data_IF_635801665914
#
_entry.id   IF_635801665914
#
_cell.length_a   1.000
_cell.length_b   1.000
_cell.length_c   1.000
_cell.angle_alpha   90.00
_cell.angle_beta   90.00
_cell.angle_gamma   90.00
#
_symmetry.space_group_name_H-M   'P 1'
#
loop_
_entity.id
_entity.type
_entity.pdbx_description
1 polymer ?
#
# COMPACT_ATOMS: atom_id res chain seq x y z
N UNK A 1 -14.40 0.23 -3.29
CA UNK A 1 -13.32 -1.38 -3.45
C UNK A 1 -14.29 -1.99 -2.06
N UNK A 2 -15.07 -3.14 -2.53
CA UNK A 2 -15.13 -3.93 -2.01
C UNK A 2 -14.25 -5.26 -1.05
N UNK A 3 -14.27 -4.20 0.29
CA UNK A 3 -12.85 -5.01 0.79
C UNK A 3 -13.93 -6.14 1.29
N UNK A 4 -13.30 -7.09 2.41
CA UNK A 4 -13.79 -8.33 2.97
C UNK A 4 -14.53 -7.43 3.92
N UNK A 5 -15.03 -6.98 4.31
CA UNK A 5 -15.45 -6.17 5.85
C UNK A 5 -15.21 -7.45 7.07
N UNK A 6 -15.62 -8.46 6.58
CA UNK A 6 -15.51 -9.28 7.93
C UNK A 6 -13.53 -9.07 8.59
N UNK A 7 -13.19 -9.50 7.31
CA UNK A 7 -11.10 -9.09 7.34
C UNK A 7 -11.05 -7.78 7.65
N UNK A 8 -11.84 -7.03 7.47
CA UNK A 8 -11.04 -5.27 8.20
C UNK A 8 -11.38 -5.55 9.79
N UNK A 9 -12.64 -5.88 9.69
CA UNK A 9 -13.27 -6.07 11.76
C UNK A 9 -12.06 -7.04 12.28
N UNK A 10 -11.88 -7.78 11.64
CA UNK A 10 -10.53 -8.75 12.49
C UNK A 10 -9.18 -8.21 12.48
N UNK A 11 -8.87 -7.57 11.85
CA UNK A 11 -7.90 -6.85 11.29
C UNK A 11 -7.83 -5.28 12.46
N UNK A 12 -9.12 -4.57 12.34
CA UNK A 12 -9.28 -3.81 13.90
C UNK A 12 -9.17 -3.96 15.03
N UNK A 13 -10.17 -5.32 15.56
CA UNK A 13 -9.56 -5.74 17.05
C UNK A 13 -8.53 -6.47 16.77
N UNK A 14 -7.85 -7.32 15.85
CA UNK A 14 -6.24 -7.68 16.19
C UNK A 14 -5.18 -6.41 16.24
N UNK A 15 -5.67 -5.33 15.47
CA UNK A 15 -4.80 -3.79 15.58
C UNK A 15 -4.78 -3.46 17.08
N UNK A 16 -6.42 -3.55 17.65
CA UNK A 16 -6.35 -2.91 18.58
C UNK A 16 -5.74 -3.52 20.33
N UNK A 17 -6.24 -4.76 19.67
CA UNK A 17 -5.22 -5.84 21.28
C UNK A 17 -3.51 -5.84 21.38
N UNK A 18 -2.86 -5.84 19.93
CA UNK A 18 -1.66 -5.19 19.58
C UNK A 18 -1.28 -3.64 20.84
N UNK A 19 -2.33 -2.86 20.12
CA UNK A 19 -1.63 -1.71 20.79
C UNK A 19 -2.44 -1.77 22.33
N UNK A 20 -3.11 -2.21 22.91
CA UNK A 20 -3.19 -3.07 24.26
C UNK A 20 -2.44 -3.41 24.67
N UNK A 21 -1.38 -3.83 24.05
CA UNK A 21 -0.18 -4.79 24.61
C UNK A 21 0.81 -3.92 24.53
N UNK A 22 1.26 -3.20 23.74
CA UNK A 22 2.16 -2.32 23.55
C UNK A 22 2.22 -1.14 24.70
N UNK A 23 0.69 -0.93 25.12
CA UNK A 23 0.78 0.01 26.53
C UNK A 23 0.72 -0.52 27.72
N UNK A 24 0.51 -1.85 27.44
CA UNK A 24 0.55 -2.78 28.63
C UNK A 24 1.58 -2.65 29.31
N UNK A 25 2.84 -3.31 27.74
CA UNK A 25 3.98 -3.25 28.46
C UNK A 25 5.07 -2.10 28.70
N UNK A 26 4.62 -0.98 27.95
CA UNK A 26 4.88 0.87 28.72
C UNK A 26 4.05 1.17 30.30
N UNK A 27 2.95 0.82 30.47
CA UNK A 27 2.62 0.56 31.46
C UNK A 27 3.66 -0.08 32.77
N UNK A 28 3.87 -1.23 32.05
CA UNK A 28 4.87 -2.35 33.14
C UNK A 28 6.19 -1.92 33.43
N UNK A 29 6.66 -0.78 33.10
CA UNK A 29 8.29 -0.22 32.81
C UNK A 29 8.95 -1.50 32.02
N UNK A 30 8.40 -1.90 31.57
CA UNK A 30 9.37 -2.60 30.36
C UNK A 30 9.88 -2.51 29.29
N UNK A 31 9.10 -1.52 28.43
CA UNK A 31 9.24 -0.71 27.48
C UNK A 31 10.53 -0.20 27.25
N UNK A 32 11.28 0.80 28.22
CA UNK A 32 11.83 1.36 28.69
C UNK A 32 13.30 0.71 28.86
N UNK A 33 13.19 0.25 29.66
CA UNK A 33 14.59 -0.66 29.95
C UNK A 33 15.12 -1.87 28.80
N UNK A 34 13.87 -2.09 27.76
CA UNK A 34 14.25 -3.14 26.76
C UNK A 34 14.77 -2.14 25.64
N UNK A 35 14.16 -1.01 25.01
CA UNK A 35 14.58 -0.36 24.71
C UNK A 35 16.18 0.39 24.82
N UNK A 36 16.44 0.41 25.91
CA UNK A 36 18.08 0.63 26.44
C UNK A 36 18.89 -0.49 26.31
N UNK A 37 18.09 -1.79 25.74
CA UNK A 37 19.29 -2.74 25.39
C UNK A 37 20.08 -2.79 24.25
N UNK A 38 19.79 -1.87 23.51
CA UNK A 38 19.78 -1.47 22.33
C UNK A 38 20.97 -0.30 22.22
N UNK A 39 20.91 0.60 23.04
CA UNK A 39 21.96 1.90 23.29
C UNK A 39 23.39 1.30 23.30
N UNK A 40 24.46 2.19 23.05
CA UNK A 40 25.34 1.33 22.95
C UNK A 40 26.33 1.47 24.59
N UNK A 41 25.87 2.51 25.38
CA UNK A 41 26.48 3.08 26.47
C UNK A 41 25.05 2.41 28.00
N UNK A 42 23.96 1.66 27.26
CA UNK A 42 22.91 1.18 27.26
C UNK A 42 22.01 2.25 28.65
N UNK A 43 22.43 3.49 28.04
CA UNK A 43 21.35 4.82 28.77
C UNK A 43 20.13 4.52 29.29
N UNK A 44 19.46 4.83 29.97
CA UNK A 44 18.00 5.31 30.14
C UNK A 44 17.48 6.54 29.10
N UNK A 45 15.87 5.40 28.78
CA UNK A 45 15.37 6.25 28.32
C UNK A 45 13.66 6.47 28.50
N UNK A 46 13.12 7.78 27.94
CA UNK A 46 12.08 7.71 28.62
C UNK A 46 10.75 7.96 26.74
N UNK A 47 9.48 7.44 26.73
CA UNK A 47 8.81 7.19 25.77
C UNK A 47 8.12 9.06 25.84
N UNK A 48 8.35 9.70 24.63
CA UNK A 48 8.22 11.01 24.45
C UNK A 48 6.92 10.91 23.51
N UNK A 49 5.26 11.76 23.85
CA UNK A 49 4.70 11.22 23.09
C UNK A 49 3.71 10.16 23.14
N UNK A 50 2.49 10.32 22.29
CA UNK A 50 1.97 9.15 21.80
C UNK A 50 2.42 8.42 20.48
N UNK A 51 1.81 7.43 20.05
CA UNK A 51 2.36 6.91 18.86
C UNK A 51 2.56 7.77 17.45
N UNK A 52 3.59 7.95 16.69
CA UNK A 52 3.39 8.08 15.48
C UNK A 52 2.48 7.46 14.57
N UNK A 53 1.70 7.58 14.08
CA UNK A 53 0.56 6.26 13.09
C UNK A 53 1.51 6.27 11.86
N UNK A 54 2.09 5.19 11.02
CA UNK A 54 1.79 5.48 9.40
C UNK A 54 0.44 3.96 9.17
N UNK A 55 0.79 3.98 8.03
CA UNK A 55 -0.82 3.25 7.39
C UNK A 55 -0.67 1.99 7.74
N UNK A 56 0.64 1.36 8.26
CA UNK A 56 0.97 -0.29 8.59
C UNK A 56 2.35 -0.71 9.64
N UNK A 57 2.26 0.63 10.11
CA UNK A 57 3.22 0.45 11.25
C UNK A 57 2.93 1.80 12.57
N UNK A 58 3.32 1.79 13.49
CA UNK A 58 3.31 2.47 14.88
C UNK A 58 4.75 2.74 15.06
N UNK A 59 4.91 4.06 15.37
CA UNK A 59 6.32 4.73 15.81
C UNK A 59 6.34 4.86 17.06
N UNK A 60 7.11 4.68 18.26
CA UNK A 60 7.19 5.12 19.28
C UNK A 60 8.56 6.20 19.24
N UNK A 61 8.60 7.45 19.47
CA UNK A 61 9.77 8.65 20.04
C UNK A 61 10.37 8.33 21.18
N UNK A 62 11.96 7.43 21.64
CA UNK A 62 12.34 7.42 22.58
C UNK A 62 13.46 8.36 23.04
N UNK A 63 13.37 9.23 23.98
CA UNK A 63 14.52 10.23 24.17
C UNK A 63 15.62 9.49 25.24
N UNK A 64 16.94 9.31 25.31
CA UNK A 64 17.58 8.92 25.94
C UNK A 64 18.10 10.14 26.85
N UNK A 65 18.69 9.73 27.95
CA UNK A 65 19.36 10.78 29.07
C UNK A 65 20.43 11.80 28.63
N UNK A 66 21.10 10.97 27.30
CA UNK A 66 22.01 12.30 26.80
C UNK A 66 21.24 13.37 25.79
N UNK A 67 19.89 12.73 25.64
CA UNK A 67 19.01 13.45 24.55
C UNK A 67 19.32 13.39 22.91
N UNK A 68 19.75 11.60 22.79
CA UNK A 68 19.59 11.03 21.97
C UNK A 68 18.53 10.79 21.87
N UNK A 69 17.52 11.17 19.98
CA UNK A 69 16.50 10.57 19.94
C UNK A 69 16.18 9.53 18.96
N UNK A 70 15.44 8.52 19.15
CA UNK A 70 14.97 7.42 18.44
C UNK A 70 13.62 7.53 17.92
N UNK A 71 13.29 6.83 17.17
CA UNK A 71 12.03 6.13 16.51
C UNK A 71 12.27 4.33 16.92
N UNK A 72 11.42 3.80 17.55
CA UNK A 72 11.07 2.39 17.65
C UNK A 72 9.75 2.00 16.87
N UNK A 73 9.98 1.70 15.53
CA UNK A 73 8.89 1.21 14.55
C UNK A 73 8.67 0.04 14.62
N UNK A 74 7.33 -0.45 14.74
CA UNK A 74 6.73 -1.67 14.77
C UNK A 74 5.68 -1.93 13.31
N UNK A 75 5.80 -2.90 13.18
CA UNK A 75 4.70 -2.95 12.03
C UNK A 75 3.28 -3.34 12.68
N UNK A 76 2.05 -2.50 12.22
CA UNK A 76 1.22 -3.08 12.48
C UNK A 76 0.89 -4.52 11.46
N UNK A 77 1.02 -5.16 11.90
CA UNK A 77 0.77 -6.72 11.87
C UNK A 77 1.85 -7.59 12.25
N UNK A 78 2.32 -8.55 13.21
CA UNK A 78 2.97 -9.43 13.61
C UNK A 78 2.63 -10.67 12.34
N UNK A 79 3.39 -10.55 11.08
CA UNK A 79 4.18 -11.53 10.32
C UNK A 79 5.55 -11.43 10.65
N UNK A 80 6.13 -12.20 11.52
CA UNK A 80 7.37 -12.56 12.28
C UNK A 80 7.47 -13.10 13.09
N UNK A 81 8.57 -14.16 13.33
CA UNK A 81 8.34 -14.91 14.79
C UNK A 81 8.66 -13.76 15.84
N UNK A 82 7.66 -14.02 16.52
CA UNK A 82 7.39 -12.98 17.98
C UNK A 82 7.96 -13.55 18.99
N UNK A 83 8.69 -14.67 18.79
CA UNK A 83 9.84 -15.57 19.80
C UNK A 83 10.91 -14.48 19.79
N UNK A 84 11.73 -14.07 18.94
CA UNK A 84 13.16 -12.78 18.87
C UNK A 84 12.59 -11.79 19.37
N UNK A 85 11.35 -11.53 19.70
CA UNK A 85 11.18 -10.03 20.92
C UNK A 85 10.99 -10.34 21.64
N UNK A 86 11.48 -10.35 23.33
CA UNK A 86 10.91 -10.64 24.44
C UNK A 86 10.15 -9.87 25.34
N UNK A 87 9.44 -8.89 24.38
CA UNK A 87 8.56 -8.64 24.68
C UNK A 87 7.05 -9.09 24.26
N UNK A 88 7.18 -9.56 23.12
CA UNK A 88 6.03 -10.33 22.52
C UNK A 88 5.62 -9.06 21.44
N UNK A 89 5.81 -8.36 20.96
CA UNK A 89 5.23 -7.40 20.49
C UNK A 89 5.71 -7.41 18.77
N UNK A 90 6.16 -8.30 18.22
CA UNK A 90 6.33 -8.87 16.81
C UNK A 90 8.22 -8.06 16.19
N UNK A 91 8.16 -8.00 14.98
CA UNK A 91 9.51 -7.31 14.56
C UNK A 91 9.51 -6.43 15.10
N UNK A 92 10.25 -5.41 14.69
CA UNK A 92 10.60 -3.72 15.25
C UNK A 92 12.04 -3.28 13.93
N UNK A 93 11.95 -2.21 14.66
CA UNK A 93 13.25 -1.18 13.44
C UNK A 93 13.45 -0.30 14.73
N UNK A 94 14.92 -0.09 14.94
CA UNK A 94 15.31 1.25 15.72
C UNK A 94 16.15 1.77 14.71
N UNK A 95 15.64 3.52 14.36
CA UNK A 95 16.24 4.40 13.44
C UNK A 95 16.10 5.63 14.53
N UNK A 96 17.03 6.07 14.14
CA UNK A 96 17.43 7.71 14.11
C UNK A 96 15.70 8.41 14.02
N UNK A 97 15.84 9.53 15.37
CA UNK A 97 14.32 10.30 15.17
C UNK A 97 14.82 11.58 13.95
N UNK A 98 13.88 11.68 12.93
CA UNK A 98 14.02 12.70 12.04
C UNK A 98 12.95 14.34 12.74
N UNK A 99 13.25 15.10 13.34
CA UNK A 99 13.07 16.19 13.63
C UNK A 99 12.35 17.07 12.23
N UNK A 100 10.68 17.53 12.68
CA UNK A 100 10.65 18.30 11.82
C UNK A 100 9.16 17.90 11.84
N UNK A 101 8.30 18.31 10.80
CA UNK A 101 6.68 18.19 10.75
C UNK A 101 6.55 17.43 9.34
N UNK A 102 5.65 16.54 9.39
CA UNK A 102 4.55 15.56 8.34
C UNK A 102 4.27 16.73 7.15
N UNK A 103 4.55 16.87 5.82
CA UNK A 103 4.36 17.16 4.94
C UNK A 103 2.70 16.82 4.49
N UNK A 104 3.01 15.35 4.42
CA UNK A 104 1.29 15.07 4.29
C UNK A 104 0.48 15.27 5.23
N UNK A 105 0.72 16.04 6.39
CA UNK A 105 -0.28 16.90 7.61
C UNK A 105 -0.54 18.13 6.77
N UNK A 106 0.52 18.59 7.13
CA UNK A 106 0.68 19.95 6.49
C UNK A 106 0.21 20.54 5.18
N UNK A 107 -0.09 19.48 4.31
CA UNK A 107 -1.22 19.66 2.82
C UNK A 107 -2.63 19.40 3.15
N UNK A 108 -2.98 18.77 4.53
CA UNK A 108 -4.67 18.22 4.38
C UNK A 108 -5.01 19.57 5.22
N UNK A 109 -6.30 19.68 4.05
CA UNK A 109 -7.11 20.11 5.40
C UNK A 109 -7.96 19.71 6.35
N UNK A 110 -7.74 20.39 7.41
CA UNK A 110 -8.31 19.92 8.47
C UNK A 110 -9.50 20.38 9.27
N UNK A 111 -9.66 21.35 8.79
CA UNK A 111 -10.85 22.13 8.59
C UNK A 111 -12.40 21.33 8.12
N UNK A 112 -12.51 20.67 6.89
CA UNK A 112 -13.06 19.74 5.68
C UNK A 112 -13.54 18.88 6.91
N UNK A 113 -15.06 18.87 7.05
CA UNK A 113 -16.05 17.80 7.58
C UNK A 113 -15.91 16.38 6.91
N UNK A 114 -14.95 15.66 5.76
CA UNK A 114 -14.57 14.90 5.34
C UNK A 114 -12.97 14.90 5.62
N UNK A 115 -12.12 14.11 6.31
CA UNK A 115 -10.72 13.87 6.00
C UNK A 115 -10.81 13.44 4.45
N UNK A 116 -9.45 13.95 3.48
CA UNK A 116 -9.12 13.80 2.42
C UNK A 116 -8.04 13.97 2.58
N UNK A 117 -7.17 13.12 1.14
CA UNK A 117 -5.54 12.77 1.43
C UNK A 117 -5.16 14.33 0.12
N UNK A 118 -6.21 15.30 0.13
CA UNK A 118 -6.37 16.03 -1.39
C UNK A 118 -5.79 17.53 -0.38
N UNK A 119 -4.85 17.95 -1.43
CA UNK A 119 -4.27 19.25 -1.23
C UNK A 119 -5.39 20.55 -0.55
N UNK A 120 -4.79 20.98 0.29
CA UNK A 120 -5.57 22.27 0.73
C UNK A 120 -5.73 23.15 -0.27
N UNK A 121 -6.50 23.65 -0.42
CA UNK A 121 -6.60 24.67 -1.58
C UNK A 121 -6.24 26.16 -1.43
N UNK A 122 -5.72 26.52 -0.53
CA UNK A 122 -5.16 27.50 0.15
C UNK A 122 -3.40 27.58 -0.05
N UNK A 123 -3.35 26.95 0.36
CA UNK A 123 -1.56 26.88 -0.38
C UNK A 123 -1.12 27.47 -1.59
N UNK A 124 -0.46 28.33 -0.88
CA UNK A 124 0.58 29.10 -1.91
C UNK A 124 1.28 28.53 -3.22
N UNK A 125 0.96 29.00 -4.75
CA UNK A 125 1.85 28.43 -5.65
C UNK A 125 3.07 28.21 -5.71
N UNK A 126 3.64 29.24 -4.53
CA UNK A 126 4.91 29.58 -4.19
C UNK A 126 5.78 28.25 -3.68
N UNK A 127 4.85 28.08 -2.29
CA UNK A 127 5.13 26.72 -1.50
C UNK A 127 5.05 25.42 -2.24
N UNK A 128 4.07 25.26 -3.24
CA UNK A 128 4.10 24.24 -4.10
C UNK A 128 5.06 23.79 -4.84
N UNK A 129 5.80 24.76 -5.89
CA UNK A 129 6.83 25.41 -5.98
C UNK A 129 8.17 24.44 -5.64
N UNK A 130 8.29 24.98 -3.98
CA UNK A 130 9.62 24.77 -3.13
C UNK A 130 9.05 22.93 -3.18
N UNK A 131 8.10 22.65 -3.01
CA UNK A 131 8.15 21.09 -2.30
C UNK A 131 8.53 20.53 -3.23
N UNK A 132 7.74 20.83 -4.48
CA UNK A 132 7.73 19.63 -6.32
C UNK A 132 8.96 19.49 -6.29
N UNK A 133 9.91 20.80 -6.35
CA UNK A 133 11.29 21.21 -7.19
C UNK A 133 12.14 20.40 -5.95
N UNK A 134 11.94 20.39 -4.62
CA UNK A 134 12.77 18.86 -3.75
C UNK A 134 12.10 17.41 -4.18
N UNK A 135 10.89 17.13 -4.05
CA UNK A 135 10.67 15.91 -4.77
C UNK A 135 10.83 15.56 -5.85
N UNK A 136 11.11 16.23 -7.15
CA UNK A 136 11.61 15.97 -8.32
C UNK A 136 13.34 15.79 -8.27
N UNK A 137 14.13 16.74 -7.38
CA UNK A 137 15.55 16.38 -7.10
C UNK A 137 15.87 14.83 -6.83
N UNK A 138 15.10 14.91 -5.86
CA UNK A 138 14.88 12.81 -5.05
C UNK A 138 14.17 11.85 -5.72
N UNK A 139 13.44 11.66 -6.79
CA UNK A 139 13.06 11.50 -7.49
C UNK A 139 14.31 10.94 -9.12
N UNK A 140 14.88 12.27 -9.06
CA UNK A 140 16.16 12.28 -10.41
C UNK A 140 17.17 11.57 -9.40
N UNK A 141 17.43 11.31 -8.52
CA UNK A 141 18.30 10.92 -7.54
C UNK A 141 18.04 9.56 -7.70
N UNK A 142 16.70 8.99 -7.39
CA UNK A 142 16.68 7.54 -7.12
C UNK A 142 16.46 6.88 -8.81
N UNK A 143 15.86 7.75 -9.68
CA UNK A 143 16.17 7.47 -11.61
C UNK A 143 17.39 6.74 -11.85
N UNK A 144 18.70 7.48 -11.09
CA UNK A 144 19.87 7.04 -11.48
C UNK A 144 20.31 5.77 -11.00
N UNK A 145 19.85 4.84 -10.26
CA UNK A 145 20.02 4.04 -9.60
C UNK A 145 19.27 2.95 -10.72
N UNK A 146 20.33 1.75 -11.39
CA UNK A 146 20.06 1.00 -12.21
C UNK A 146 20.50 0.01 -11.98
N UNK A 147 19.53 -1.49 -12.01
CA UNK A 147 19.61 -2.73 -12.13
C UNK A 147 19.31 -3.66 -13.21
N UNK A 148 19.39 -4.54 -13.27
CA UNK A 148 19.63 -5.20 -14.42
C UNK A 148 18.31 -6.59 -14.51
N UNK A 149 17.76 -6.46 -13.37
CA UNK A 149 16.99 -7.43 -12.98
C UNK A 149 15.90 -7.00 -12.31
N UNK A 150 14.54 -7.21 -12.11
CA UNK A 150 13.45 -6.83 -11.56
C UNK A 150 13.10 -7.83 -11.00
N UNK A 151 12.79 -7.17 -9.35
CA UNK A 151 12.73 -8.18 -8.27
C UNK A 151 12.87 -7.59 -7.15
N UNK A 152 13.05 -8.03 -5.71
CA UNK A 152 12.38 -8.05 -4.46
C UNK A 152 14.24 -7.09 -4.37
N UNK A 153 14.63 -6.33 -2.92
CA UNK A 153 16.01 -5.89 -2.84
C UNK A 153 16.14 -6.89 -2.17
N UNK A 154 17.65 -7.74 -2.41
CA UNK A 154 18.32 -8.43 -2.07
C UNK A 154 18.51 -8.11 -0.60
N UNK A 155 18.55 -9.29 0.62
CA UNK A 155 19.08 -8.95 1.81
C UNK A 155 20.45 -8.65 1.98
N UNK A 156 20.99 -7.69 3.06
CA UNK A 156 22.27 -7.36 3.26
C UNK A 156 23.36 -8.78 2.97
N UNK A 157 24.15 -9.24 2.77
CA UNK A 157 24.99 -10.55 2.89
C UNK A 157 24.86 -11.25 3.85
N UNK A 158 23.87 -12.29 3.70
CA UNK A 158 24.03 -13.24 4.82
C UNK A 158 24.62 -14.57 4.15
N UNK A 159 26.07 -14.46 4.13
CA UNK A 159 27.08 -15.40 3.53
C UNK A 159 26.82 -15.62 1.92
N UNK A 160 28.34 -15.89 1.47
CA UNK A 160 28.15 -15.90 -0.44
C UNK A 160 27.33 -17.34 -0.85
N UNK A 161 26.38 -17.96 0.32
CA UNK A 161 25.77 -19.11 -0.07
C UNK A 161 24.17 -18.76 -0.95
N UNK A 162 24.09 -17.46 -0.73
CA UNK A 162 22.55 -16.61 -1.16
C UNK A 162 23.03 -15.75 -2.40
N UNK A 163 23.66 -16.52 -3.17
CA UNK A 163 23.81 -15.83 -4.45
C UNK A 163 22.41 -16.57 -5.47
N UNK A 164 21.20 -15.99 -4.96
CA UNK A 164 20.20 -16.44 -6.26
C UNK A 164 20.53 -16.02 -7.54
N UNK A 165 20.15 -16.78 -8.30
CA UNK A 165 20.01 -17.08 -9.88
C UNK A 165 19.59 -15.84 -10.40
N UNK A 166 18.90 -15.51 -10.09
CA UNK A 166 17.37 -14.57 -10.25
C UNK A 166 17.18 -13.76 -8.71
N UNK A 167 16.66 -12.32 -8.71
CA UNK A 167 16.16 -11.76 -7.53
C UNK A 167 14.39 -12.33 -7.33
N UNK A 168 14.22 -12.49 -6.22
CA UNK A 168 12.76 -12.84 -5.64
C UNK A 168 11.77 -12.11 -6.12
N UNK A 169 10.86 -12.36 -6.62
CA UNK A 169 9.30 -11.77 -7.02
C UNK A 169 9.20 -10.35 -5.77
N UNK A 170 8.89 -9.13 -6.66
CA UNK A 170 8.91 -8.14 -5.56
C UNK A 170 7.41 -8.27 -4.91
N UNK A 171 7.84 -7.58 -3.19
CA UNK A 171 6.43 -7.52 -2.63
C UNK A 171 5.65 -5.89 -2.84
N UNK A 172 4.54 -6.07 -3.61
CA UNK A 172 4.07 -4.72 -4.22
C UNK A 172 3.43 -4.48 -3.05
N UNK A 173 2.96 -3.30 -3.39
CA UNK A 173 1.59 -2.89 -2.50
C UNK A 173 0.10 -3.37 -3.10
N UNK A 174 0.19 -3.58 -4.25
CA UNK A 174 -1.02 -4.43 -4.80
C UNK A 174 -0.78 -6.06 -3.69
N UNK A 175 0.32 -6.75 -3.98
CA UNK A 175 -0.28 -7.62 -3.78
C UNK A 175 -0.64 -8.02 -2.36
N UNK A 176 0.06 -6.66 -1.46
CA UNK A 176 -0.04 -7.01 0.07
C UNK A 176 -1.98 -6.59 0.16
N UNK A 177 -2.31 -5.59 -0.60
CA UNK A 177 -3.68 -5.52 -0.69
C UNK A 177 -4.22 -6.33 -0.62
N UNK A 178 -3.87 -6.83 -1.79
CA UNK A 178 -4.93 -8.26 -2.20
C UNK A 178 -5.29 -9.48 -1.04
N UNK A 179 -3.40 -9.98 -0.65
CA UNK A 179 -4.02 -10.68 0.39
C UNK A 179 -4.74 -10.24 1.79
N UNK A 180 -4.32 -8.32 2.37
CA UNK A 180 -5.34 -8.44 3.65
C UNK A 180 -6.44 -8.49 3.42
N UNK A 181 -7.04 -7.73 1.86
CA UNK A 181 -8.29 -6.99 1.37
C UNK A 181 -9.30 -8.61 1.40
N UNK A 182 -9.00 -9.56 0.62
CA UNK A 182 -9.63 -10.40 -0.06
C UNK A 182 -8.92 -11.77 0.24
N UNK A 183 -7.74 -11.74 1.17
CA UNK A 183 -7.70 -13.13 1.61
C UNK A 183 -6.32 -13.95 0.83
N UNK A 184 -6.41 -13.85 -0.69
CA UNK A 184 -6.17 -14.02 -1.84
C UNK A 184 -4.52 -14.38 -1.52
N UNK A 185 -3.72 -15.52 -2.17
CA UNK A 185 -2.83 -14.95 -2.10
C UNK A 185 -2.39 -15.28 -3.47
N UNK A 186 -1.49 -14.15 -4.09
CA UNK A 186 -0.98 -13.51 -5.29
C UNK A 186 0.77 -13.50 -5.76
N UNK A 187 0.90 -14.39 -4.67
CA UNK A 187 2.70 -13.91 -4.65
C UNK A 187 2.82 -14.71 -5.71
N UNK A 188 2.69 -16.19 -6.30
CA UNK A 188 3.11 -16.91 -6.90
C UNK A 188 4.06 -17.45 -6.46
N UNK A 189 5.14 -18.67 -7.63
CA UNK A 189 6.71 -18.73 -7.43
C UNK A 189 7.55 -17.52 -7.10
N UNK A 190 8.08 -17.63 -5.64
CA UNK A 190 8.95 -16.56 -5.28
C UNK A 190 9.72 -16.34 -5.26
N UNK A 191 10.61 -17.65 -5.96
CA UNK A 191 11.59 -17.86 -6.12
C UNK A 191 12.48 -17.57 -7.47
N UNK A 192 11.00 -16.76 -8.65
CA UNK A 192 11.55 -16.69 -9.89
C UNK A 192 11.48 -15.09 -9.67
N UNK A 193 12.36 -14.11 -10.79
CA UNK A 193 12.10 -12.62 -11.24
C UNK A 193 11.56 -12.88 -12.54
N UNK A 194 11.49 -11.58 -12.63
CA UNK A 194 10.87 -11.00 -14.15
C UNK A 194 12.11 -10.74 -14.87
N UNK A 195 12.42 -11.33 -16.27
CA UNK A 195 13.59 -10.70 -17.01
C UNK A 195 13.11 -9.32 -18.23
N UNK A 196 11.90 -9.64 -17.92
CA UNK A 196 11.30 -7.76 -18.95
C UNK A 196 10.14 -7.79 -18.04
N UNK A 197 9.91 -5.92 -18.92
CA UNK A 197 8.76 -5.63 -18.37
C UNK A 197 7.18 -6.04 -18.80
N UNK A 198 7.51 -6.86 -19.97
CA UNK A 198 6.28 -7.55 -20.24
C UNK A 198 6.14 -8.69 -19.09
N UNK A 199 6.76 -9.55 -19.11
CA UNK A 199 6.30 -10.60 -17.61
C UNK A 199 5.75 -9.83 -16.61
N UNK A 200 6.27 -8.69 -16.35
CA UNK A 200 6.40 -8.33 -14.55
C UNK A 200 4.88 -7.41 -15.22
N UNK A 201 4.21 -6.79 -15.61
CA UNK A 201 3.17 -6.24 -16.22
C UNK A 201 2.02 -7.41 -16.50
N UNK A 202 2.25 -8.38 -17.24
CA UNK A 202 1.18 -9.39 -16.91
C UNK A 202 1.51 -9.71 -15.89
N UNK A 203 2.18 -10.80 -15.04
CA UNK A 203 2.11 -10.89 -13.76
C UNK A 203 1.37 -9.83 -12.68
N UNK A 204 1.18 -8.80 -13.32
CA UNK A 204 0.84 -7.66 -11.64
C UNK A 204 -0.95 -7.59 -12.42
N UNK A 205 -0.82 -7.33 -13.46
CA UNK A 205 -2.48 -7.19 -14.24
C UNK A 205 -3.15 -8.69 -13.59
N UNK A 206 -2.54 -9.99 -14.04
CA UNK A 206 -2.64 -10.92 -13.46
C UNK A 206 -3.75 -11.21 -12.04
N UNK A 207 -2.94 -10.63 -11.29
CA UNK A 207 -3.40 -10.77 -10.22
C UNK A 207 -5.01 -9.84 -9.89
N UNK A 208 -4.65 -9.38 -10.50
CA UNK A 208 -6.70 -8.35 -10.24
C UNK A 208 -7.82 -9.98 -10.55
N UNK A 209 -7.30 -10.29 -12.02
CA UNK A 209 -7.82 -11.95 -12.34
C UNK A 209 -8.09 -13.03 -10.71
N UNK A 210 -6.93 -12.78 -10.41
CA UNK A 210 -6.43 -14.20 -9.09
C UNK A 210 -7.74 -13.65 -8.28
N UNK A 211 -7.65 -12.45 -7.54
CA UNK A 211 -8.29 -11.86 -6.43
C UNK A 211 -9.89 -12.09 -7.38
N UNK A 212 -10.24 -11.73 -8.18
CA UNK A 212 -11.73 -11.98 -8.46
C UNK A 212 -12.34 -13.06 -8.67
N UNK A 213 -11.51 -13.99 -9.17
CA UNK A 213 -11.61 -15.27 -8.78
C UNK A 213 -12.11 -15.97 -7.77
N UNK A 214 -11.02 -15.59 -7.10
CA UNK A 214 -10.57 -16.58 -5.95
C UNK A 214 -11.46 -15.75 -4.18
N UNK A 215 -11.86 -14.63 -4.44
CA UNK A 215 -12.01 -13.63 -3.01
C UNK A 215 -13.93 -13.77 -3.49
N UNK A 216 -14.24 -14.24 -2.37
CA UNK A 216 -15.67 -14.90 -2.78
C UNK A 216 -16.87 -13.46 -3.35
N UNK A 217 -15.90 -12.14 -2.08
CA UNK A 217 -17.06 -11.12 -2.66
C UNK A 217 -16.15 -10.30 -3.04
N UNK A 218 -15.69 -10.67 -4.02
CA UNK A 218 -15.08 -9.67 -5.15
C UNK A 218 -16.13 -8.81 -6.55
N UNK A 219 -17.26 -9.72 -6.03
CA UNK A 219 -18.41 -8.81 -7.02
C UNK A 219 -19.43 -8.08 -6.43
N UNK A 220 -20.61 -7.66 -7.19
CA UNK A 220 -22.08 -7.04 -6.41
C UNK A 220 -23.12 -7.69 -6.51
N UNK A 221 -22.82 -8.53 -7.94
CA UNK A 221 -24.12 -9.46 -8.25
C UNK A 221 -23.43 -9.77 -9.83
N UNK A 222 -24.51 -10.80 -10.27
CA UNK A 222 -24.05 -10.98 -12.00
C UNK A 222 -23.54 -9.75 -13.00
N UNK A 223 -24.29 -8.88 -13.46
CA UNK A 223 -23.69 -7.82 -14.10
C UNK A 223 -22.40 -7.08 -13.77
N UNK A 224 -22.28 -7.06 -12.60
CA UNK A 224 -20.49 -7.26 -11.89
C UNK A 224 -19.66 -7.81 -12.20
N UNK A 225 -19.91 -8.88 -11.88
CA UNK A 225 -19.13 -10.28 -11.96
C UNK A 225 -18.81 -10.18 -13.72
N UNK A 226 -19.70 -10.25 -14.40
CA UNK A 226 -19.91 -10.82 -16.04
C UNK A 226 -18.89 -9.05 -16.23
N UNK A 227 -19.27 -8.08 -16.11
CA UNK A 227 -18.54 -6.71 -16.59
C UNK A 227 -16.72 -6.73 -16.02
N UNK A 228 -16.56 -6.97 -14.79
CA UNK A 228 -15.07 -7.07 -14.07
C UNK A 228 -14.53 -8.63 -14.78
N UNK A 229 -15.17 -9.48 -15.19
CA UNK A 229 -14.33 -10.60 -16.17
C UNK A 229 -13.74 -10.39 -17.50
N UNK A 230 -14.51 -9.49 -18.38
CA UNK A 230 -14.17 -9.19 -19.20
C UNK A 230 -13.45 -8.16 -19.27
N UNK A 231 -13.71 -7.15 -18.60
CA UNK A 231 -12.29 -5.90 -18.45
C UNK A 231 -11.20 -6.16 -17.96
N UNK A 232 -11.41 -7.02 -16.88
CA UNK A 232 -9.87 -8.00 -16.41
C UNK A 232 -8.56 -8.60 -17.80
N UNK A 233 -9.49 -9.58 -18.15
CA UNK A 233 -8.94 -10.24 -19.62
C UNK A 233 -8.37 -9.15 -21.10
N UNK A 234 -9.95 -7.93 -21.00
CA UNK A 234 -9.44 -6.96 -21.93
C UNK A 234 -8.35 -6.32 -21.26
N UNK A 235 -8.08 -5.74 -20.21
CA UNK A 235 -7.03 -5.37 -19.44
C UNK A 235 -5.41 -5.79 -20.00
N UNK A 236 -5.56 -7.25 -19.43
CA UNK A 236 -4.29 -8.10 -19.60
C UNK A 236 -3.86 -8.04 -21.22
N UNK A 237 -5.23 -8.38 -22.02
CA UNK A 237 -4.59 -8.05 -23.34
C UNK A 237 -3.64 -7.24 -24.10
N UNK A 238 -4.31 -5.66 -23.44
CA UNK A 238 -3.64 -4.69 -24.24
C UNK A 238 -2.42 -4.38 -23.22
N UNK A 239 -2.16 -5.40 -22.40
CA UNK A 239 -0.04 -5.26 -21.64
C UNK A 239 0.41 -4.64 -22.81
N UNK A 240 0.61 -5.79 -23.71
CA UNK A 240 1.53 -5.89 -24.97
C UNK A 240 2.16 -4.28 -25.84
N UNK A 241 0.85 -3.40 -25.90
CA UNK A 241 0.67 -2.46 -26.65
C UNK A 241 0.74 -1.01 -25.82
N UNK A 242 1.06 -1.52 -24.39
CA UNK A 242 1.77 -0.32 -23.94
C UNK A 242 2.82 -0.26 -23.28
N UNK A 243 3.80 -1.12 -24.03
CA UNK A 243 5.17 -1.34 -23.04
C UNK A 243 6.11 -0.62 -24.28
N UNK A 244 6.84 0.18 -23.70
CA UNK A 244 8.05 1.15 -24.64
C UNK A 244 9.04 -0.02 -24.76
N UNK A 245 9.24 -0.24 -25.85
CA UNK A 245 10.19 -1.21 -26.66
C UNK A 245 11.25 -1.27 -26.32
N UNK A 246 12.36 0.14 -25.74
CA UNK A 246 13.28 0.26 -25.75
C UNK A 246 13.71 -0.06 -24.00
N UNK A 247 12.22 0.14 -22.87
CA UNK A 247 12.61 -0.18 -21.54
C UNK A 247 11.98 -1.64 -21.44
N UNK A 248 11.50 -2.17 -22.28
CA UNK A 248 11.53 -3.89 -22.29
C UNK A 248 12.44 -4.46 -21.27
N UNK A 249 13.58 -3.94 -21.82
CA UNK A 249 15.02 -5.04 -21.32
C UNK A 249 15.87 -4.14 -20.86
N UNK A 250 15.54 -3.05 -20.66
CA UNK A 250 16.32 -1.93 -20.44
C UNK A 250 16.60 -1.95 -18.78
N UNK A 251 17.47 -1.06 -18.40
CA UNK A 251 17.91 -1.15 -16.83
C UNK A 251 16.63 -0.77 -15.99
N UNK A 252 16.26 -1.50 -14.87
CA UNK A 252 15.28 -1.43 -14.02
C UNK A 252 15.78 -0.63 -12.80
N UNK A 253 14.76 0.09 -12.26
CA UNK A 253 14.95 1.11 -11.47
C UNK A 253 14.44 0.70 -9.77
N UNK A 254 14.83 1.30 -8.88
CA UNK A 254 14.21 1.56 -7.62
C UNK A 254 12.74 2.06 -7.48
N UNK A 255 12.09 0.89 -7.24
CA UNK A 255 10.57 1.78 -7.30
C UNK A 255 10.10 1.59 -5.88
N UNK A 256 8.83 2.42 -5.31
CA UNK A 256 8.48 2.20 -4.36
C UNK A 256 6.41 2.47 -4.58
N UNK A 257 6.13 2.06 -4.17
CA UNK A 257 4.52 2.18 -4.63
C UNK A 257 4.22 3.31 -3.52
N UNK A 258 3.88 3.39 -2.73
CA UNK A 258 4.01 4.50 -2.02
C UNK A 258 4.32 5.61 -1.58
N UNK A 259 5.64 5.91 -2.40
CA UNK A 259 6.68 7.05 -2.48
C UNK A 259 5.65 8.34 -2.86
N UNK A 260 5.60 8.80 -2.03
CA UNK A 260 4.76 10.42 -2.24
C UNK A 260 4.97 11.69 -1.28
N UNK A 261 3.92 12.60 -1.18
CA UNK A 261 4.10 14.05 -0.69
C UNK A 261 4.55 13.31 0.63
N UNK A 262 3.44 12.27 1.09
CA UNK A 262 3.04 12.48 2.71
C UNK A 262 4.26 11.85 3.08
N UNK A 263 5.27 11.09 2.55
CA UNK A 263 6.70 10.45 3.11
C UNK A 263 8.02 11.58 3.21
N UNK A 264 7.78 12.92 3.09
CA UNK A 264 8.28 13.61 3.15
C UNK A 264 8.08 14.64 4.85
N UNK A 265 9.35 14.76 5.45
CA UNK A 265 9.43 15.55 6.78
C UNK A 265 10.04 16.78 6.28
N UNK A 266 9.41 18.18 6.65
CA UNK A 266 9.79 19.31 6.40
C UNK A 266 10.35 20.06 7.45
N UNK A 267 11.16 20.76 7.72
CA UNK A 267 11.90 21.37 8.89
C UNK A 267 11.25 22.37 9.49
N UNK A 268 10.22 22.82 9.17
CA UNK A 268 8.61 23.39 10.10
C UNK A 268 7.43 23.96 8.80
N UNK A 269 6.43 24.41 9.59
CA UNK A 269 5.59 24.90 8.88
C UNK A 269 5.89 26.09 7.65
N UNK A 270 7.23 26.85 8.23
CA UNK A 270 7.42 28.28 8.09
C UNK A 270 8.60 28.04 6.67
N UNK A 271 9.26 26.94 6.80
CA UNK A 271 10.33 26.54 6.28
C UNK A 271 10.38 24.90 5.90
N UNK A 272 9.46 24.58 4.38
CA UNK A 272 9.48 23.51 3.51
C UNK A 272 10.59 22.86 2.82
N UNK A 273 12.02 22.87 3.66
CA UNK A 273 13.34 22.51 3.24
C UNK A 273 12.63 21.13 3.82
N UNK A 274 13.06 20.25 2.79
CA UNK A 274 12.90 18.78 3.17
C UNK A 274 14.06 18.28 3.44
N UNK A 275 13.88 17.30 4.92
CA UNK A 275 15.09 17.35 5.85
C UNK A 275 14.61 15.25 6.14
N UNK A 276 13.84 14.73 5.73
CA UNK A 276 13.60 13.08 5.87
C UNK A 276 12.97 12.71 4.77
N UNK A 277 13.17 11.88 4.10
CA UNK A 277 12.21 10.95 3.16
C UNK A 277 11.89 9.88 3.84
N UNK A 278 11.04 9.12 4.20
CA UNK A 278 10.70 8.26 5.47
C UNK A 278 9.63 7.08 4.70
N UNK A 279 9.61 6.12 5.32
CA UNK A 279 8.50 4.98 4.66
C UNK A 279 8.43 4.69 3.82
N UNK A 280 9.78 4.48 2.78
CA UNK A 280 10.32 3.53 1.50
C UNK A 280 9.97 1.98 1.45
N UNK A 281 8.69 1.92 2.37
CA UNK A 281 7.94 0.58 2.75
C UNK A 281 7.58 0.18 1.08
N UNK A 282 7.37 -0.80 0.34
CA UNK A 282 7.22 -1.54 -0.69
C UNK A 282 8.08 -1.13 -1.84
N UNK A 283 9.05 -0.98 -1.45
CA UNK A 283 10.50 -0.52 -2.08
C UNK A 283 10.21 -1.70 -2.78
N UNK A 284 10.69 -1.66 -4.40
CA UNK A 284 11.76 -3.26 -4.99
C UNK A 284 11.90 -2.51 -6.55
N UNK A 285 12.88 -3.41 -6.96
CA UNK A 285 13.56 -3.52 -8.23
C UNK A 285 12.59 -3.72 -9.60
N UNK A 286 12.42 -2.39 -10.20
CA UNK A 286 10.62 -2.70 -11.47
C UNK A 286 11.24 -1.35 -12.76
N UNK A 287 9.95 -1.91 -13.18
CA UNK A 287 10.17 -1.00 -14.62
C UNK A 287 10.07 0.17 -14.86
N UNK A 288 11.66 0.75 -15.61
CA UNK A 288 11.34 2.17 -15.34
C UNK A 288 10.42 3.03 -15.90
N UNK A 289 9.62 2.59 -16.34
CA UNK A 289 8.37 2.81 -17.32
C UNK A 289 7.39 3.41 -16.04
N UNK A 290 7.62 2.55 -14.83
CA UNK A 290 6.36 2.78 -13.42
C UNK A 290 7.26 4.07 -13.20
N UNK A 291 8.21 4.69 -12.89
CA UNK A 291 8.80 5.90 -12.71
C UNK A 291 8.81 6.71 -13.64
N UNK A 292 9.03 6.42 -14.91
CA UNK A 292 8.44 7.88 -15.97
C UNK A 292 6.89 7.82 -16.41
N UNK A 293 6.20 7.33 -15.26
CA UNK A 293 4.50 7.91 -15.73
C UNK A 293 4.21 9.29 -15.21
N UNK A 294 3.25 9.94 -15.24
CA UNK A 294 2.98 11.47 -15.28
C UNK A 294 2.33 10.96 -13.54
N UNK A 295 3.55 11.38 -12.49
CA UNK A 295 3.44 10.84 -11.66
C UNK A 295 2.04 11.34 -10.31
N UNK A 296 1.21 10.11 -9.66
CA UNK A 296 0.27 10.65 -9.09
C UNK A 296 0.34 11.19 -7.33
N UNK A 297 1.79 11.24 -7.40
CA UNK A 297 2.09 12.13 -5.70
C UNK A 297 1.90 13.46 -6.31
N UNK A 298 1.81 14.41 -7.55
CA UNK A 298 1.38 15.27 -8.07
C UNK A 298 -0.02 15.99 -7.51
N UNK A 299 -0.88 14.94 -7.59
CA UNK A 299 -2.00 15.35 -6.72
C UNK A 299 -2.35 14.89 -5.54
N UNK A 300 -0.93 14.30 -4.60
CA UNK A 300 -1.01 14.12 -3.02
C UNK A 300 -2.08 12.54 -3.13
N UNK A 301 -3.04 12.13 -3.91
CA UNK A 301 -3.73 11.18 -3.55
C UNK A 301 -3.41 9.94 -4.97
N UNK A 302 -3.68 8.89 -4.90
CA UNK A 302 -3.94 8.05 -5.78
C UNK A 302 -5.75 8.29 -6.30
N UNK A 303 -5.79 8.30 -7.74
CA UNK A 303 -7.47 8.64 -8.38
C UNK A 303 -7.57 7.14 -8.54
N UNK A 304 -8.13 6.68 -7.66
CA UNK A 304 -8.70 5.12 -7.56
C UNK A 304 -9.40 4.99 -6.08
N UNK A 305 -9.41 6.02 -5.63
CA UNK A 305 -10.65 6.21 -4.94
C UNK A 305 -11.93 6.54 -5.20
N UNK A 306 -13.03 6.66 -4.35
CA UNK A 306 -14.45 7.29 -4.82
C UNK A 306 -14.41 8.74 -4.33
N UNK A 307 -13.30 9.35 -4.10
CA UNK A 307 -13.21 11.05 -4.00
C UNK A 307 -12.67 11.39 -6.18
N UNK A 308 -12.22 10.47 -6.61
CA UNK A 308 -11.98 10.79 -7.69
C UNK A 308 -13.34 10.26 -9.12
N UNK A 309 -14.48 9.50 -8.47
CA UNK A 309 -15.44 8.70 -9.28
C UNK A 309 -16.45 9.84 -9.97
N UNK A 310 -16.52 9.80 -11.59
CA UNK A 310 -17.35 10.20 -12.26
C UNK A 310 -18.86 10.69 -11.89
N UNK A 311 -18.73 11.99 -11.29
CA UNK A 311 -20.72 12.15 -11.18
C UNK A 311 -21.52 12.90 -12.02
N UNK A 312 -20.60 12.95 -13.48
CA UNK A 312 -21.09 13.68 -14.54
C UNK A 312 -20.56 14.89 -14.96
N UNK A 313 -19.55 15.70 -13.79
CA UNK A 313 -19.17 16.88 -14.06
C UNK A 313 -17.54 16.93 -13.93
N UNK A 314 -16.62 17.55 -14.67
CA UNK A 314 -15.40 17.66 -14.96
C UNK A 314 -14.44 17.08 -14.00
N UNK A 315 -13.47 16.34 -14.59
CA UNK A 315 -12.24 16.18 -12.99
C UNK A 315 -11.57 17.16 -12.59
N UNK A 316 -11.27 17.23 -11.02
CA UNK A 316 -10.70 18.49 -10.87
C UNK A 316 -9.43 18.97 -11.00
N UNK A 317 -9.27 20.06 -11.23
CA UNK A 317 -9.03 20.86 -11.67
C UNK A 317 -7.00 20.87 -11.54
N UNK A 318 -6.84 20.58 -10.63
CA UNK A 318 -5.38 19.55 -10.14
C UNK A 318 -4.78 19.00 -11.55
N UNK A 319 -5.28 18.33 -12.33
CA UNK A 319 -5.35 17.71 -13.21
C UNK A 319 -4.33 18.02 -14.75
N UNK A 320 -4.89 19.57 -14.38
CA UNK A 320 -4.59 20.24 -16.07
C UNK A 320 -3.58 21.41 -16.02
N UNK A 321 -1.87 20.95 -15.36
CA UNK A 321 -0.81 21.38 -14.97
C UNK A 321 0.17 20.71 -15.80
N UNK A 322 0.74 20.97 -17.14
CA UNK A 322 1.80 20.51 -17.80
C UNK A 322 3.28 21.53 -17.15
N UNK A 323 4.40 20.75 -16.68
CA UNK A 323 5.90 21.05 -16.36
C UNK A 323 6.58 21.13 -17.91
N UNK A 324 6.81 22.26 -18.47
CA UNK A 324 8.13 22.76 -19.44
C UNK A 324 8.98 22.32 -18.95
N UNK A 325 9.77 21.63 -19.81
CA UNK A 325 10.91 21.92 -19.72
C UNK A 325 12.11 20.89 -20.39
N UNK A 326 13.50 20.90 -21.20
CA UNK A 326 13.97 20.50 -21.89
C UNK A 326 14.33 19.07 -21.90
N UNK A 327 14.52 18.22 -22.95
CA UNK A 327 14.20 16.64 -23.29
C UNK A 327 15.41 16.08 -22.75
N UNK A 328 14.90 15.53 -21.39
CA UNK A 328 15.89 14.65 -20.96
C UNK A 328 15.11 13.18 -21.08
N UNK A 329 16.17 12.20 -20.34
CA UNK A 329 15.69 10.55 -20.77
C UNK A 329 14.15 10.23 -19.87
N UNK A 330 14.17 11.03 -18.89
CA UNK A 330 12.91 10.68 -17.94
C UNK A 330 11.79 11.73 -18.45
N UNK A 331 11.91 12.61 -18.75
CA UNK A 331 10.83 13.34 -19.38
C UNK A 331 9.81 13.09 -20.82
N UNK A 332 11.30 12.09 -21.41
CA UNK A 332 10.68 11.79 -22.70
C UNK A 332 10.14 10.22 -22.25
N UNK A 333 10.54 9.34 -21.67
CA UNK A 333 9.33 8.40 -20.85
C UNK A 333 7.77 9.07 -20.37
N UNK A 334 7.86 10.03 -19.78
CA UNK A 334 6.87 10.86 -19.38
C UNK A 334 5.88 10.89 -20.47
N UNK A 335 6.64 11.91 -21.28
CA UNK A 335 5.78 12.38 -22.52
C UNK A 335 5.06 10.65 -22.92
N UNK A 336 6.40 9.88 -23.77
CA UNK A 336 5.51 8.70 -23.85
C UNK A 336 4.19 8.31 -23.09
N UNK A 337 4.31 7.33 -22.06
CA UNK A 337 3.53 7.71 -21.15
C UNK A 337 2.02 8.19 -21.10
N UNK A 338 2.17 9.18 -21.42
CA UNK A 338 1.03 10.40 -21.43
C UNK A 338 0.17 10.11 -23.39
N UNK A 339 0.81 9.82 -23.86
CA UNK A 339 1.32 9.67 -25.31
C UNK A 339 0.45 8.51 -25.77
N UNK A 340 1.13 7.36 -25.56
CA UNK A 340 0.38 6.19 -25.54
C UNK A 340 -0.85 5.48 -24.61
N UNK A 341 -0.88 6.55 -23.68
CA UNK A 341 -1.86 6.15 -22.31
C UNK A 341 -1.59 4.56 -21.27
N UNK A 342 0.05 4.60 -21.41
CA UNK A 342 0.48 3.50 -20.20
C UNK A 342 0.56 4.32 -18.69
N UNK A 343 0.51 5.40 -18.83
CA UNK A 343 0.24 6.10 -17.55
C UNK A 343 -1.09 5.40 -16.49
N UNK A 344 -1.93 5.51 -17.36
CA UNK A 344 -3.12 4.54 -16.89
C UNK A 344 -3.51 2.90 -16.41
N UNK A 345 -2.54 2.44 -17.02
CA UNK A 345 -1.71 0.84 -17.36
C UNK A 345 -1.48 0.88 -15.83
N UNK A 346 -0.22 1.92 -15.61
CA UNK A 346 0.86 1.93 -14.54
C UNK A 346 -0.09 2.54 -13.33
N UNK A 347 -1.18 3.48 -13.30
CA UNK A 347 -1.67 3.63 -12.12
C UNK A 347 -2.44 2.22 -11.27
N UNK A 348 -3.20 1.46 -12.21
CA UNK A 348 -3.72 0.47 -12.26
C UNK A 348 -3.01 -0.65 -11.70
N UNK A 349 -1.79 -0.87 -12.34
CA UNK A 349 -0.93 -1.80 -11.78
C UNK A 349 0.14 -1.46 -9.91
N UNK A 350 -0.04 -0.17 -9.40
CA UNK A 350 0.25 0.27 -8.85
C UNK A 350 -0.62 0.44 -7.18
N UNK A 351 -1.88 0.02 -7.88
CA UNK A 351 -3.12 0.04 -6.73
C UNK A 351 -3.75 -1.13 -6.48
N UNK A 352 -4.31 -1.50 -5.20
CA UNK A 352 -4.96 -2.45 -5.06
C UNK A 352 -6.25 -3.52 -6.29
N UNK A 353 -7.06 -3.92 -4.98
CA UNK A 353 -8.06 -4.84 -6.28
C UNK A 353 -8.94 -2.86 -7.19
N UNK A 354 -8.93 -3.53 -8.41
CA UNK A 354 -9.35 -2.43 -9.12
C UNK A 354 -10.75 -2.82 -9.50
N UNK A 355 -11.32 -2.02 -9.91
CA UNK A 355 -12.78 -0.97 -10.15
C UNK A 355 -12.71 -1.30 -11.60
N UNK A 356 -13.50 -2.16 -12.71
CA UNK A 356 -13.38 -1.73 -14.35
C UNK A 356 -14.20 0.10 -14.76
N UNK A 357 -14.59 0.33 -13.46
CA UNK A 357 -15.12 1.97 -13.48
C UNK A 357 -14.18 2.88 -13.27
N UNK A 358 -13.38 2.65 -12.07
CA UNK A 358 -12.09 3.50 -11.47
C UNK A 358 -11.92 4.62 -12.74
N UNK A 359 -11.81 5.87 -11.97
CA UNK A 359 -10.80 6.82 -13.29
C UNK A 359 -9.81 6.08 -13.93
N UNK A 360 -8.67 5.26 -13.49
CA UNK A 360 -7.33 5.26 -14.64
C UNK A 360 -8.04 4.39 -15.98
N UNK A 361 -9.22 3.00 -15.50
CA UNK A 361 -9.70 2.14 -16.24
C UNK A 361 -10.39 2.88 -17.37
N UNK A 362 -11.27 4.10 -16.82
CA UNK A 362 -12.43 4.84 -17.62
C UNK A 362 -11.39 5.93 -18.65
N UNK A 363 -10.30 6.33 -18.03
CA UNK A 363 -9.28 6.70 -19.23
C UNK A 363 -8.48 5.91 -19.59
N UNK A 364 -8.59 4.75 -19.67
CA UNK A 364 -7.83 4.26 -20.10
C UNK A 364 -8.45 3.54 -21.69
N UNK A 365 -9.67 3.42 -21.03
CA UNK A 365 -10.98 3.18 -22.50
C UNK A 365 -11.11 3.87 -23.10
N UNK A 366 -11.41 5.33 -22.85
CA UNK A 366 -10.94 6.67 -23.14
C UNK A 366 -10.08 6.73 -24.80
N UNK A 367 -8.77 6.28 -23.77
CA UNK A 367 -7.56 6.60 -24.92
C UNK A 367 -7.72 5.27 -26.20
N UNK A 368 -8.01 4.19 -26.03
CA UNK A 368 -8.63 3.33 -27.01
C UNK A 368 -9.34 3.39 -27.53
N UNK A 369 -10.38 4.03 -27.62
CA UNK A 369 -11.49 4.68 -28.29
C UNK A 369 -12.88 3.17 -27.85
N UNK A 370 -14.51 4.16 -28.22
CA UNK A 370 -15.01 2.30 -28.15
C UNK A 370 -14.74 1.32 -29.02
N UNK A 371 -14.30 1.47 -29.53
CA UNK A 371 -14.40 0.18 -30.68
C UNK A 371 -12.91 -0.19 -30.61
N UNK A 372 -11.53 0.46 -29.92
CA UNK A 372 -10.49 -0.65 -29.89
C UNK A 372 -11.16 -1.59 -28.43
N UNK A 373 -11.72 -0.40 -27.37
CA UNK A 373 -11.76 -1.52 -26.53
C UNK A 373 -12.84 -2.56 -26.49
N UNK A 374 -13.62 -2.19 -26.75
CA UNK A 374 -14.70 -3.46 -27.26
C UNK A 374 -14.65 -4.41 -28.57
N UNK A 375 -13.81 -3.94 -29.03
CA UNK A 375 -12.85 -4.96 -30.16
C UNK A 375 -12.34 -6.07 -29.02
N UNK A 376 -11.54 -5.85 -27.95
CA UNK A 376 -10.62 -7.08 -27.24
C UNK A 376 -12.00 -7.24 -26.50
N UNK A 377 -12.45 -6.69 -25.83
CA UNK A 377 -13.61 -7.42 -24.89
C UNK A 377 -14.85 -8.37 -25.39
N UNK A 378 -14.98 -8.23 -26.86
CA UNK A 378 -15.88 -9.13 -27.73
C UNK A 378 -14.98 -10.38 -28.00
N UNK A 379 -13.52 -10.95 -27.90
CA UNK A 379 -12.88 -11.76 -27.43
C UNK A 379 -13.11 -12.87 -26.54
N UNK A 380 -13.62 -12.04 -25.29
CA UNK A 380 -14.12 -12.61 -24.37
C UNK A 380 -15.06 -12.85 -23.72
N UNK A 381 -16.19 -12.30 -24.73
CA UNK A 381 -17.98 -12.08 -24.90
C UNK A 381 -18.74 -13.87 -24.63
N UNK A 382 -18.25 -14.48 -23.92
CA UNK A 382 -19.02 -15.82 -24.15
C UNK A 382 -20.19 -15.70 -23.39
N UNK A 383 -21.24 -15.85 -23.73
CA UNK A 383 -22.21 -15.81 -22.73
C UNK A 383 -22.09 -17.31 -22.10
N UNK A 384 -21.60 -18.36 -22.17
CA UNK A 384 -21.84 -19.11 -21.47
C UNK A 384 -20.65 -19.34 -20.48
N UNK A 385 -19.73 -19.27 -20.99
CA UNK A 385 -18.54 -18.82 -19.71
C UNK A 385 -18.97 -17.74 -18.39
N UNK A 386 -19.50 -16.52 -18.98
CA UNK A 386 -19.88 -15.44 -18.10
C UNK A 386 -21.34 -15.30 -17.35
N UNK A 387 -21.96 -16.29 -17.74
CA UNK A 387 -23.34 -16.93 -17.21
C UNK A 387 -23.07 -17.67 -15.84
N UNK A 388 -21.66 -18.75 -16.33
CA UNK A 388 -21.41 -19.55 -15.37
C UNK A 388 -20.72 -18.90 -14.59
N UNK A 389 -19.58 -17.94 -14.64
CA UNK A 389 -19.17 -17.19 -14.09
C UNK A 389 -19.68 -16.40 -12.70
N UNK A 390 -21.05 -15.82 -13.51
CA UNK A 390 -21.54 -14.67 -12.88
C UNK A 390 -22.74 -15.80 -11.51
N UNK A 391 -23.11 -16.85 -11.72
CA UNK A 391 -23.91 -17.66 -11.26
C UNK A 391 -22.53 -17.96 -9.96
N UNK A 392 -21.72 -18.59 -10.23
CA UNK A 392 -20.71 -19.21 -9.33
C UNK A 392 -20.64 -17.89 -8.71
N UNK A 393 -19.98 -16.70 -9.06
CA UNK A 393 -19.76 -15.36 -7.90
C UNK A 393 -20.98 -15.09 -7.03
N UNK A 394 -21.85 -15.24 -7.44
CA UNK A 394 -23.32 -14.73 -6.93
C UNK A 394 -23.44 -15.98 -6.31
N UNK A 395 -23.35 -17.46 -6.13
CA UNK A 395 -23.61 -18.05 -5.04
C UNK A 395 -22.64 -18.11 -3.44
N UNK A 396 -21.42 -18.01 -4.40
CA UNK A 396 -20.06 -17.22 -2.93
C UNK A 396 -20.48 -16.38 -2.65
N UNK A 397 -21.40 -15.33 -2.85
CA UNK A 397 -21.91 -13.70 -2.37
C UNK A 397 -23.15 -14.54 -0.95
N UNK A 398 -23.83 -15.38 -1.74
CA UNK A 398 -24.71 -15.64 -0.97
C UNK A 398 -24.49 -17.00 0.18
N UNK A 399 -23.50 -17.52 0.20
CA UNK A 399 -22.42 -18.50 1.20
C UNK A 399 -21.60 -17.07 2.25
N UNK A 400 -20.88 -16.82 1.45
CA UNK A 400 -20.15 -15.75 2.30
C UNK A 400 -20.58 -14.53 3.32
N UNK A 401 -22.20 -15.01 3.47
CA UNK A 401 -23.09 -14.03 4.33
C UNK A 401 -22.81 -14.41 5.45
N UNK A 402 -22.03 -13.80 6.48
CA UNK A 402 -21.94 -14.91 7.52
C UNK A 402 -22.84 -14.44 8.62
N UNK A 403 -23.33 -15.46 9.35
CA UNK A 403 -24.58 -15.43 10.47
C UNK A 403 -24.23 -14.60 11.37
N UNK A 404 -25.07 -14.01 12.35
CA UNK A 404 -24.42 -13.51 13.79
C UNK A 404 -23.66 -14.36 14.47
N UNK A 405 -24.10 -15.75 14.37
CA UNK A 405 -23.35 -16.75 15.14
C UNK A 405 -21.83 -16.71 14.77
N UNK A 406 -21.61 -17.25 13.42
CA UNK A 406 -20.29 -17.33 13.11
C UNK A 406 -19.56 -15.72 13.24
N UNK A 407 -19.85 -14.87 13.07
CA UNK A 407 -19.82 -13.51 13.87
C UNK A 407 -18.88 -13.82 15.19
N UNK A 408 -19.59 -14.54 15.85
CA UNK A 408 -19.57 -14.34 17.41
C UNK A 408 -18.95 -15.64 17.45
N UNK A 409 -18.54 -16.24 17.02
CA UNK A 409 -17.60 -17.40 16.97
C UNK A 409 -15.96 -17.00 16.40
N UNK A 410 -16.01 -15.91 15.85
CA UNK A 410 -14.35 -15.76 14.67
C UNK A 410 -14.37 -14.54 15.87
N UNK A 411 -15.03 -13.69 16.84
CA UNK A 411 -14.71 -12.83 17.24
C UNK A 411 -14.23 -13.40 18.85
N UNK A 412 -14.67 -14.70 19.46
CA UNK A 412 -14.22 -15.12 20.15
C UNK A 412 -13.26 -16.19 20.50
N UNK A 413 -12.86 -16.27 19.10
CA UNK A 413 -11.82 -17.26 19.17
C UNK A 413 -10.43 -16.31 17.93
N UNK A 414 -10.59 -14.79 18.09
CA UNK A 414 -9.39 -13.72 18.39
C UNK A 414 -9.29 -13.18 19.41
N UNK A 415 -10.67 -13.08 20.45
CA UNK A 415 -10.30 -12.40 22.07
C UNK A 415 -9.61 -13.67 22.53
N UNK A 416 -9.95 -15.13 22.97
CA UNK A 416 -9.10 -16.23 23.77
C UNK A 416 -7.85 -16.46 22.63
N UNK A 417 -6.95 -16.04 24.02
CA UNK A 417 -5.99 -16.71 23.68
C UNK A 417 -5.63 -18.21 23.31
N UNK A 418 -5.22 -19.00 22.75
CA UNK A 418 -4.74 -19.92 22.45
C UNK A 418 -3.45 -20.59 23.36
N UNK A 419 -4.09 -20.57 24.76
CA UNK A 419 -3.63 -21.09 26.11
C UNK A 419 -3.83 -22.91 25.63
N UNK A 420 -2.80 -23.52 25.68
CA UNK A 420 -2.86 -25.27 25.87
C UNK A 420 -3.57 -25.46 26.19
N UNK A 421 -4.22 -26.17 25.64
CA UNK A 421 -5.34 -27.62 26.59
C UNK A 421 -4.21 -28.39 27.06
N UNK A 422 -4.56 -27.86 28.89
CA UNK A 422 -4.39 -28.66 30.00
C UNK A 422 -4.74 -27.99 31.32
N UNK A 423 -5.92 -28.75 31.87
CA UNK A 423 -6.22 -28.61 33.37
C UNK A 423 -7.41 -27.81 33.65
N UNK A 424 -8.65 -28.31 33.67
CA UNK A 424 -9.65 -28.21 35.21
C UNK A 424 -10.08 -26.82 35.68
N UNK A 425 -11.55 -26.80 35.45
CA UNK A 425 -12.70 -26.81 36.49
C UNK A 425 -13.05 -25.42 37.05
N UNK A 426 -13.75 -24.93 37.11
CA UNK A 426 -14.62 -23.67 38.03
C UNK A 426 -14.20 -22.24 38.73
N UNK A 427 -14.43 -21.21 38.70
CA UNK A 427 -16.04 -21.23 39.03
C UNK A 427 -17.05 -19.65 38.04
N UNK A 428 -18.00 -19.73 38.48
CA UNK A 428 -18.82 -18.78 38.07
C UNK A 428 -18.82 -17.38 37.86
N UNK A 429 -19.17 -16.44 37.19
CA UNK A 429 -20.18 -15.16 37.14
C UNK A 429 -19.51 -13.87 37.29
N UNK A 430 -19.14 -12.68 36.91
CA UNK A 430 -20.14 -11.64 36.92
C UNK A 430 -20.03 -10.27 35.89
N UNK A 431 -21.16 -9.70 34.69
CA UNK A 431 -20.93 -8.94 33.82
C UNK A 431 -20.65 -7.37 35.07
N UNK A 432 -19.85 -6.81 34.53
CA UNK A 432 -20.55 -5.76 33.81
C UNK A 432 -19.81 -4.47 33.32
N UNK A 433 -19.79 -3.77 32.39
CA UNK A 433 -19.39 -2.31 31.84
C UNK A 433 -17.75 -1.96 30.74
N UNK A 434 -18.05 -2.29 29.96
CA UNK A 434 -17.20 -1.30 28.47
C UNK A 434 -17.46 -0.26 28.86
N UNK A 435 -15.87 0.72 28.94
CA UNK A 435 -16.07 1.78 29.23
C UNK A 435 -14.62 2.04 27.92
N UNK A 436 -15.18 3.12 27.18
CA UNK A 436 -14.66 3.33 26.63
C UNK A 436 -13.16 3.92 26.90
N UNK A 437 -11.86 3.95 26.89
CA UNK A 437 -10.78 4.66 27.64
C UNK A 437 -10.16 5.01 26.27
N UNK A 438 -9.86 6.72 26.42
CA UNK A 438 -8.83 7.58 25.59
C UNK A 438 -7.63 6.96 25.75
N UNK A 439 -6.82 6.96 24.25
CA UNK A 439 -5.24 6.63 24.78
C UNK A 439 -4.58 7.41 25.55
N UNK A 440 -3.42 6.72 25.60
CA UNK A 440 -2.68 7.17 27.11
C UNK A 440 -1.60 8.60 26.82
N UNK A 441 -1.80 9.41 27.99
CA UNK A 441 -1.26 10.58 28.66
C UNK A 441 0.06 10.01 29.18
#
# INVERSE_FOLDING_TARGET
>A
MDTNALVDLVHEVQGQIWVDKVNETHRLGRLCPWVSTFHPDKLPCELEGSFHHGAFNAGMKMVFSDRTVWMVRFPLRAWGPAATNPLGLGPFIIMDFIDGVSLGDLLQDHSAERPSRLMREDISDHDVEIIYRQMAGFLLQLFRLDFEQIGSLPPPPLTEAHRFTSLPRPLTFKVHSILQNGEVNTFGDRTKGFATTTEYFQYVVGQDWEQLVHQPNSVCGEYDAQNKYVAFKALRSFVPDLIHSKYNHGNFKLICDDLGLANLIVRSKDDLTVVGVVDLEWSYIGPAQLFGSAPWWLLQDRPVNSAWDYNGEEPPETAARPPGHEEKELSSLVKWSRESGAMWLHILLSSGFNDHRSFPFTKLRQHFGADGWAKREKEFDCAEELEAFALRKVGELDNGRMTKEEFILAAAAIIEPRSSLSSVVNDEASNEKVRKARPIS
#
